data_IF_863146790677
#
_entry.id   IF_863146790677
#
_cell.length_a   1.000
_cell.length_b   1.000
_cell.length_c   1.000
_cell.angle_alpha   90.00
_cell.angle_beta   90.00
_cell.angle_gamma   90.00
#
_symmetry.space_group_name_H-M   'P 1'
#
loop_
_entity.id
_entity.type
_entity.pdbx_description
1 polymer ?
#
# COMPACT_ATOMS: atom_id res chain seq x y z
N UNK A 1 -49.86 -5.45 -20.62
CA UNK A 1 -48.04 -4.15 -21.12
C UNK A 1 -48.55 -3.20 -20.13
N UNK A 2 -47.57 -3.28 -19.15
CA UNK A 2 -46.89 -2.11 -18.80
C UNK A 2 -45.27 -3.00 -18.62
N UNK A 3 -44.22 -1.93 -19.43
CA UNK A 3 -42.57 -2.23 -19.86
C UNK A 3 -42.26 -1.69 -17.87
N UNK A 4 -40.95 -2.78 -17.65
CA UNK A 4 -39.85 -1.77 -17.87
C UNK A 4 -38.60 -1.90 -17.62
N UNK A 5 -37.48 -1.90 -17.85
CA UNK A 5 -36.12 -2.21 -18.07
C UNK A 5 -35.33 -2.72 -16.58
N UNK A 6 -34.89 -3.73 -16.48
CA UNK A 6 -33.89 -4.40 -15.36
C UNK A 6 -32.53 -3.38 -15.85
N UNK A 7 -32.35 -2.67 -15.56
CA UNK A 7 -31.77 -1.25 -15.71
C UNK A 7 -30.64 -2.25 -14.59
N UNK A 8 -29.01 -2.38 -16.03
CA UNK A 8 -27.95 -3.10 -15.01
C UNK A 8 -27.51 -2.04 -14.51
N UNK A 9 -27.91 -1.68 -12.77
CA UNK A 9 -27.41 -0.76 -11.92
C UNK A 9 -25.85 -1.70 -11.84
N UNK A 10 -24.26 -1.01 -12.68
CA UNK A 10 -23.39 -1.08 -12.35
C UNK A 10 -22.90 -0.61 -10.90
N UNK A 11 -22.62 -1.59 -9.82
CA UNK A 11 -22.34 -0.83 -8.31
C UNK A 11 -21.33 -0.83 -8.39
N UNK A 12 -21.27 0.19 -7.92
CA UNK A 12 -19.73 0.63 -7.06
C UNK A 12 -18.40 0.88 -8.13
N UNK A 13 -17.94 1.99 -8.55
CA UNK A 13 -16.78 2.54 -9.63
C UNK A 13 -15.49 2.51 -7.90
N UNK A 14 -15.24 2.08 -7.07
CA UNK A 14 -13.93 2.45 -6.36
C UNK A 14 -12.91 1.10 -5.62
N UNK A 15 -11.97 1.74 -5.55
CA UNK A 15 -10.90 0.77 -5.10
C UNK A 15 -11.30 0.26 -4.18
N UNK A 16 -11.73 -1.19 -4.09
CA UNK A 16 -12.28 -1.79 -2.96
C UNK A 16 -10.98 -2.55 -1.86
N UNK A 17 -11.03 -2.19 -0.80
CA UNK A 17 -10.44 -2.43 0.50
C UNK A 17 -10.17 -4.32 0.26
N UNK A 18 -9.04 -4.95 -0.31
CA UNK A 18 -8.68 -6.29 -0.14
C UNK A 18 -8.26 -7.19 1.40
N UNK A 19 -7.91 -6.21 1.76
CA UNK A 19 -6.61 -6.60 2.87
C UNK A 19 -6.35 -5.43 3.65
N UNK A 20 -6.04 -5.63 5.13
CA UNK A 20 -6.37 -4.73 6.16
C UNK A 20 -5.49 -5.84 7.19
N UNK A 21 -4.33 -5.58 7.77
CA UNK A 21 -3.48 -6.23 8.81
C UNK A 21 -2.66 -5.48 9.60
N UNK A 22 -2.05 -5.99 10.62
CA UNK A 22 -1.24 -5.74 11.49
C UNK A 22 0.01 -6.44 10.57
N UNK A 23 1.20 -6.07 10.16
CA UNK A 23 2.43 -6.63 9.79
C UNK A 23 3.22 -6.28 11.13
N UNK A 24 3.66 -7.32 11.69
CA UNK A 24 5.03 -7.32 12.57
C UNK A 24 6.48 -8.12 12.38
N UNK A 25 7.52 -7.07 12.10
CA UNK A 25 8.60 -7.43 11.57
C UNK A 25 9.42 -8.20 12.71
N UNK A 26 10.08 -9.03 12.49
CA UNK A 26 11.16 -9.89 13.79
C UNK A 26 12.25 -9.54 12.21
N UNK A 27 13.81 -9.81 13.39
CA UNK A 27 14.57 -9.57 12.84
C UNK A 27 15.26 -8.73 12.12
N UNK A 28 15.23 -7.66 12.42
CA UNK A 28 15.78 -6.21 11.28
C UNK A 28 16.93 -5.75 12.21
N UNK A 29 18.19 -5.20 11.30
CA UNK A 29 19.43 -4.90 12.01
C UNK A 29 19.22 -3.46 12.70
N UNK A 30 17.84 -2.76 12.62
CA UNK A 30 17.27 -1.69 12.69
C UNK A 30 16.51 -1.62 14.04
N UNK A 31 15.86 -3.08 14.42
CA UNK A 31 15.50 -2.62 15.88
C UNK A 31 14.06 -3.54 15.03
N UNK A 32 13.20 -4.28 15.40
CA UNK A 32 12.05 -5.12 15.03
C UNK A 32 10.58 -3.90 15.14
N UNK A 33 9.48 -3.76 14.40
CA UNK A 33 8.74 -3.01 14.15
C UNK A 33 7.44 -3.22 13.56
N UNK A 34 6.14 -2.43 13.96
CA UNK A 34 4.89 -2.83 13.49
C UNK A 34 4.54 -1.94 12.76
N UNK A 35 3.87 -2.18 11.34
CA UNK A 35 3.13 -1.23 10.99
C UNK A 35 1.60 -1.98 10.87
N UNK A 36 0.55 -1.15 9.59
CA UNK A 36 -0.69 -1.65 9.37
C UNK A 36 -0.33 -1.33 7.86
N UNK A 37 -0.51 -3.15 6.86
CA UNK A 37 -0.63 -2.65 5.98
C UNK A 37 -2.22 -3.03 5.21
N UNK A 38 -3.20 -1.99 4.24
CA UNK A 38 -4.15 -1.89 4.09
C UNK A 38 -3.65 -2.14 2.62
N UNK A 39 -4.21 -2.92 1.69
CA UNK A 39 -4.18 -3.46 -0.04
C UNK A 39 -5.39 -3.18 -0.69
N UNK A 40 -5.60 -2.34 -1.42
CA UNK A 40 -6.79 -1.75 -2.13
C UNK A 40 -7.13 -2.39 -3.68
N UNK A 41 -7.82 -3.01 -4.04
CA UNK A 41 -7.84 -3.49 -5.31
C UNK A 41 -7.89 -2.01 -6.50
N UNK A 42 -6.70 -1.82 -7.69
CA UNK A 42 -7.18 -0.76 -8.52
C UNK A 42 -8.75 -0.84 -8.92
N UNK A 43 -9.29 0.31 -9.21
CA UNK A 43 -10.67 0.61 -9.38
C UNK A 43 -11.06 -0.36 -11.17
N UNK A 44 -10.47 -0.71 -11.74
CA UNK A 44 -10.97 -1.28 -13.20
C UNK A 44 -10.06 -2.66 -12.75
N UNK A 45 -10.77 -3.21 -13.60
CA UNK A 45 -9.19 -4.44 -13.88
C UNK A 45 -8.20 -4.38 -14.86
N UNK A 46 -7.09 -4.48 -14.01
CA UNK A 46 -5.72 -4.19 -14.92
C UNK A 46 -5.10 -2.48 -14.04
N UNK A 47 -5.84 -1.84 -13.40
CA UNK A 47 -4.99 -1.15 -12.54
C UNK A 47 -4.31 -1.40 -11.56
N UNK A 48 -3.43 -0.44 -11.50
CA UNK A 48 -2.03 -0.34 -10.42
C UNK A 48 -2.99 -0.89 -9.10
N UNK A 49 -2.87 -1.97 -8.04
CA UNK A 49 -3.21 -1.70 -6.84
C UNK A 49 -2.65 -0.63 -6.08
N UNK A 50 -3.41 -0.37 -4.58
CA UNK A 50 -2.74 0.68 -3.57
C UNK A 50 -2.66 -0.24 -2.55
N UNK A 51 -1.42 -0.09 -1.73
CA UNK A 51 -0.92 -0.62 -0.53
C UNK A 51 -0.74 0.30 0.20
N UNK A 52 -1.51 0.66 1.33
CA UNK A 52 -1.24 2.00 2.20
C UNK A 52 -0.38 1.80 3.60
N UNK A 53 0.89 1.36 3.82
CA UNK A 53 1.29 0.98 5.11
C UNK A 53 1.33 2.33 5.83
N UNK A 54 1.21 2.21 6.88
CA UNK A 54 0.91 2.81 7.97
C UNK A 54 1.66 2.63 9.38
N UNK A 55 2.06 4.16 9.86
CA UNK A 55 2.33 3.90 11.16
C UNK A 55 1.33 3.50 12.23
N UNK A 56 1.66 2.91 13.40
CA UNK A 56 0.66 2.59 14.39
C UNK A 56 1.34 3.55 15.54
N UNK A 57 0.20 3.97 16.50
CA UNK A 57 1.06 5.23 17.69
C UNK A 57 0.80 3.75 18.89
N UNK A 58 2.08 3.84 19.11
CA UNK A 58 2.11 3.36 20.58
C UNK A 58 3.81 3.55 20.94
N UNK A 59 4.52 2.30 21.71
CA UNK A 59 6.19 2.53 21.73
C UNK A 59 6.77 1.97 21.25
N UNK A 60 6.51 1.45 19.98
CA UNK A 60 7.36 0.29 18.91
C UNK A 60 6.72 0.77 17.31
N UNK A 61 6.88 1.97 17.28
CA UNK A 61 6.87 2.28 16.14
C UNK A 61 7.84 2.33 15.41
N UNK A 62 8.07 0.95 14.26
CA UNK A 62 8.84 1.10 13.05
C UNK A 62 8.86 2.78 12.25
N UNK A 63 10.25 3.31 12.48
CA UNK A 63 10.08 4.36 11.17
C UNK A 63 9.64 3.76 9.89
N UNK A 64 8.69 3.93 9.43
CA UNK A 64 8.28 3.23 8.34
C UNK A 64 8.34 4.17 6.95
N UNK A 65 9.55 4.56 6.83
CA UNK A 65 10.74 4.94 6.16
C UNK A 65 11.74 4.39 5.55
N UNK A 66 12.07 3.55 6.71
CA UNK A 66 13.13 2.45 6.40
C UNK A 66 12.70 0.49 6.63
N UNK A 67 11.08 1.12 6.44
CA UNK A 67 10.61 0.09 6.33
C UNK A 67 10.30 -0.92 4.82
N UNK A 68 10.09 0.05 4.40
CA UNK A 68 9.34 0.15 2.45
C UNK A 68 10.18 -1.03 1.93
N UNK A 69 11.37 -0.51 1.84
CA UNK A 69 12.31 -1.16 1.34
C UNK A 69 12.12 -2.95 1.60
N UNK A 70 11.71 -3.20 2.97
CA UNK A 70 11.90 -4.62 2.95
C UNK A 70 10.71 -5.10 3.20
N UNK A 71 9.74 -4.80 3.43
CA UNK A 71 8.55 -5.36 3.68
C UNK A 71 7.54 -5.17 2.31
N UNK A 72 7.83 -4.16 1.52
CA UNK A 72 6.78 -3.84 0.23
C UNK A 72 7.28 -5.50 -0.92
N UNK A 73 8.68 -5.67 -1.02
CA UNK A 73 8.96 -6.87 -1.35
C UNK A 73 8.33 -8.70 -1.06
N UNK A 74 7.97 -8.27 0.37
CA UNK A 74 7.15 -9.18 1.09
C UNK A 74 5.85 -9.88 0.53
N UNK A 75 5.03 -8.03 0.83
CA UNK A 75 3.53 -7.83 0.62
C UNK A 75 3.76 -8.28 -0.49
N UNK A 76 4.69 -8.19 -1.53
CA UNK A 76 4.01 -8.62 -3.05
C UNK A 76 4.00 -10.03 -3.00
N UNK A 77 4.97 -11.19 -2.88
CA UNK A 77 5.04 -12.13 -3.05
C UNK A 77 3.44 -12.86 -2.56
N UNK A 78 3.75 -11.83 -1.54
CA UNK A 78 2.49 -12.89 -0.57
C UNK A 78 0.84 -12.46 -1.17
N UNK A 79 0.77 -11.41 -1.76
CA UNK A 79 -0.63 -10.83 -2.07
C UNK A 79 -0.96 -10.78 -3.71
N UNK A 80 0.53 -11.14 -4.15
CA UNK A 80 0.08 -10.86 -5.48
C UNK A 80 1.12 -12.25 -6.39
N UNK A 81 0.71 -13.16 -5.98
CA UNK A 81 1.32 -14.54 -6.57
C UNK A 81 1.44 -14.35 -7.94
N UNK A 82 0.21 -14.15 -8.48
CA UNK A 82 0.00 -14.23 -10.20
C UNK A 82 0.61 -12.50 -10.81
N UNK A 83 1.69 -11.96 -10.18
CA UNK A 83 2.46 -10.95 -10.97
C UNK A 83 1.46 -9.70 -10.33
N UNK A 84 2.28 -8.51 -10.57
CA UNK A 84 1.90 -7.20 -10.89
C UNK A 84 1.05 -6.60 -12.32
N UNK A 85 0.60 -5.86 -12.39
CA UNK A 85 -0.17 -5.59 -13.97
C UNK A 85 1.01 -5.24 -14.54
N UNK A 86 1.52 -4.97 -15.74
CA UNK A 86 1.90 -4.57 -16.94
C UNK A 86 1.77 -3.03 -17.16
N UNK A 87 2.33 -2.32 -16.29
CA UNK A 87 2.42 -0.90 -16.16
C UNK A 87 3.37 0.16 -15.81
N UNK A 88 3.39 1.12 -16.49
CA UNK A 88 4.69 2.16 -15.49
C UNK A 88 4.67 1.72 -14.20
N UNK A 89 3.86 2.00 -13.69
CA UNK A 89 3.37 1.97 -11.79
C UNK A 89 2.94 0.53 -11.43
N UNK A 90 3.36 -0.44 -11.38
CA UNK A 90 2.35 -1.56 -11.57
C UNK A 90 1.90 -1.66 -9.93
N UNK A 91 2.30 -0.74 -9.03
CA UNK A 91 1.68 -1.02 -7.72
C UNK A 91 2.21 0.69 -6.94
N UNK A 92 1.08 0.91 -6.84
CA UNK A 92 1.36 2.72 -6.04
C UNK A 92 1.64 2.22 -4.34
N UNK A 93 2.69 2.29 -3.73
CA UNK A 93 3.10 2.30 -2.30
C UNK A 93 2.60 3.76 -1.93
N UNK A 94 1.73 3.89 -0.68
CA UNK A 94 1.84 5.08 0.13
C UNK A 94 2.51 4.38 1.58
N UNK A 95 3.35 5.33 1.88
CA UNK A 95 3.16 5.93 3.32
C UNK A 95 2.72 6.56 3.88
N UNK A 96 2.10 6.14 5.34
CA UNK A 96 1.29 6.91 6.05
C UNK A 96 1.84 7.62 7.34
N UNK A 97 2.40 8.56 7.38
CA UNK A 97 3.11 9.02 9.17
C UNK A 97 2.12 9.57 10.07
N UNK A 98 2.33 9.47 10.79
CA UNK A 98 1.80 10.43 11.90
C UNK A 98 2.51 11.66 12.40
N UNK A 99 1.64 13.08 12.62
CA UNK A 99 2.48 13.72 13.02
C UNK A 99 2.88 13.85 14.07
N UNK A 100 4.35 14.37 15.01
CA UNK A 100 4.40 14.50 16.29
C UNK A 100 2.89 15.18 17.38
N UNK A 101 2.06 16.17 16.83
CA UNK A 101 1.07 16.07 17.25
C UNK A 101 -0.14 15.22 17.22
N UNK A 102 -0.11 13.87 16.26
CA UNK A 102 -1.06 13.03 16.38
C UNK A 102 -2.18 13.03 15.43
N UNK A 103 -2.27 14.51 15.24
CA UNK A 103 -2.50 15.09 13.70
C UNK A 103 -2.46 16.24 13.16
N UNK A 104 -2.42 16.31 11.68
CA UNK A 104 -2.44 15.71 10.21
C UNK A 104 -2.02 14.78 10.57
N UNK A 105 -1.88 14.10 9.65
CA UNK A 105 -1.02 12.50 8.90
C UNK A 105 -0.51 13.36 8.03
N UNK A 106 0.76 12.73 7.64
CA UNK A 106 1.34 13.19 6.23
C UNK A 106 1.66 11.92 5.22
N UNK A 107 1.66 11.97 4.20
CA UNK A 107 1.78 10.66 3.22
C UNK A 107 3.03 11.22 2.27
N UNK A 108 3.31 9.82 1.70
CA UNK A 108 4.68 9.97 0.78
C UNK A 108 4.28 8.73 -0.16
N UNK A 109 4.13 8.91 -1.22
CA UNK A 109 4.31 8.23 -2.45
C UNK A 109 5.80 7.82 -3.18
N UNK A 110 5.44 6.20 -2.41
CA UNK A 110 6.66 5.38 -2.81
C UNK A 110 7.03 4.88 -4.03
N UNK A 111 7.85 5.29 -4.63
CA UNK A 111 8.50 4.52 -5.67
C UNK A 111 9.73 3.80 -5.52
N UNK A 112 10.10 2.36 -6.14
CA UNK A 112 11.02 1.37 -6.46
C UNK A 112 11.96 1.35 -7.81
N UNK A 113 12.84 1.28 -7.55
CA UNK A 113 14.02 0.70 -8.42
C UNK A 113 13.31 -0.43 -9.74
N UNK A 114 12.63 -1.43 -9.03
CA UNK A 114 12.17 -2.58 -9.27
C UNK A 114 10.84 -3.10 -8.54
N UNK A 115 10.11 -3.52 -9.75
CA UNK A 115 9.12 -3.94 -8.84
C UNK A 115 9.12 -5.75 -9.05
N UNK A 116 9.64 -6.57 -9.42
CA UNK A 116 9.81 -7.69 -9.46
C UNK A 116 10.55 -7.98 -7.87
N UNK A 117 10.19 -8.49 -7.15
CA UNK A 117 11.06 -8.44 -5.86
C UNK A 117 12.38 -9.74 -6.26
N UNK A 118 13.42 -9.36 -5.43
CA UNK A 118 14.66 -9.89 -5.82
C UNK A 118 14.98 -10.52 -4.14
N UNK A 119 15.81 -11.38 -4.27
CA UNK A 119 16.27 -11.84 -2.79
C UNK A 119 17.64 -11.15 -2.66
N UNK A 120 17.94 -10.55 -1.63
CA UNK A 120 19.00 -9.93 -1.28
C UNK A 120 19.47 -9.96 0.57
N UNK A 121 20.71 -10.34 0.60
CA UNK A 121 21.07 -11.04 2.22
C UNK A 121 21.75 -12.21 1.45
N UNK A 122 22.55 -12.61 2.79
CA UNK A 122 23.31 -13.90 2.58
C UNK A 122 22.71 -14.54 3.96
N UNK A 123 22.26 -16.01 3.59
CA UNK A 123 21.92 -17.18 5.20
C UNK A 123 20.56 -16.96 5.22
N UNK A 124 20.38 -17.17 6.36
CA UNK A 124 19.09 -16.94 7.10
C UNK A 124 18.23 -15.64 7.00
N UNK A 125 18.96 -14.38 6.41
CA UNK A 125 19.00 -12.64 5.93
C UNK A 125 18.53 -12.79 4.83
N UNK A 126 18.11 -14.02 4.01
CA UNK A 126 17.39 -13.58 2.86
C UNK A 126 16.39 -13.18 2.38
N UNK A 127 16.49 -11.70 2.32
CA UNK A 127 14.85 -11.10 1.83
C UNK A 127 14.37 -10.82 0.61
N UNK A 128 13.34 -11.10 0.22
CA UNK A 128 12.62 -9.81 -1.01
C UNK A 128 12.54 -8.81 -1.15
N UNK A 129 13.49 -8.30 -1.63
CA UNK A 129 13.62 -6.40 -1.32
C UNK A 129 13.15 -6.13 -2.88
N UNK A 130 12.76 -4.82 -3.00
CA UNK A 130 12.67 -4.17 -3.89
C UNK A 130 13.66 -2.77 -4.87
N UNK A 131 14.63 -2.83 -4.08
CA UNK A 131 16.07 -1.98 -3.75
C UNK A 131 15.79 -0.46 -3.26
N UNK A 132 16.57 0.56 -2.85
CA UNK A 132 16.38 1.44 -2.18
C UNK A 132 15.10 2.57 -2.93
N UNK A 133 14.23 2.64 -1.84
CA UNK A 133 13.08 3.78 -2.42
C UNK A 133 13.49 5.50 -2.60
N UNK A 134 11.92 5.51 -3.59
CA UNK A 134 12.36 7.28 -3.40
C UNK A 134 10.79 7.56 -3.04
N UNK A 135 10.64 8.67 -2.64
CA UNK A 135 9.64 8.98 -1.75
C UNK A 135 9.23 10.76 -2.27
N UNK A 136 7.77 11.19 -2.71
CA UNK A 136 7.45 11.97 -2.89
C UNK A 136 6.38 12.33 -2.26
N UNK A 137 5.87 13.44 -1.74
CA UNK A 137 4.76 13.70 -1.15
C UNK A 137 3.44 13.90 -2.14
N UNK A 138 2.56 13.30 -1.59
CA UNK A 138 1.01 13.35 -1.88
C UNK A 138 0.17 13.60 -0.97
N UNK A 139 -0.66 14.14 -1.22
CA UNK A 139 -2.39 14.78 -0.51
C UNK A 139 -3.01 13.78 0.00
N UNK A 140 -3.60 14.30 1.36
CA UNK A 140 -4.85 13.57 1.51
C UNK A 140 -5.86 13.02 0.74
N UNK A 141 -5.92 14.38 -0.44
CA UNK A 141 -7.13 14.42 -0.96
C UNK A 141 -6.89 13.27 -2.32
N UNK A 142 -5.66 13.16 -2.47
CA UNK A 142 -5.19 12.56 -3.76
C UNK A 142 -5.29 10.93 -3.59
N UNK A 143 -4.85 10.48 -1.76
CA UNK A 143 -4.70 9.48 -1.07
C UNK A 143 -6.44 8.61 -1.27
N UNK A 144 -7.09 10.22 -0.91
CA UNK A 144 -8.55 9.54 -1.11
C UNK A 144 -9.01 8.82 -2.25
N UNK A 145 -8.56 10.24 -2.94
CA UNK A 145 -9.08 9.80 -4.57
C UNK A 145 -8.71 8.11 -4.91
N UNK A 146 -7.54 7.27 -4.64
CA UNK A 146 -6.58 6.23 -5.24
C UNK A 146 -7.61 5.33 -4.44
N UNK A 147 -8.26 5.75 -3.30
CA UNK A 147 -8.51 4.63 -2.01
C UNK A 147 -10.18 4.41 -2.79
N UNK A 148 -10.76 5.33 -3.69
CA UNK A 148 -11.88 5.25 -3.82
C UNK A 148 -12.81 5.73 -3.12
N UNK A 149 -12.15 6.51 -1.59
CA UNK A 149 -12.82 7.69 -0.74
C UNK A 149 -13.28 9.01 -1.20
N UNK A 150 -14.31 9.20 -1.68
CA UNK A 150 -14.52 10.24 -2.05
C UNK A 150 -14.75 10.83 -0.82
N UNK A 151 -14.73 12.24 -0.47
CA UNK A 151 -15.05 13.08 0.63
C UNK A 151 -16.60 13.48 -0.05
N UNK A 152 -17.28 12.49 1.08
CA UNK A 152 -18.90 12.81 0.99
C UNK A 152 -18.69 14.47 1.28
N UNK A 153 -18.98 15.44 0.01
CA UNK A 153 -18.95 17.32 0.42
C UNK A 153 -20.35 16.84 1.27
N UNK A 154 -20.66 17.49 2.27
CA UNK A 154 -21.81 17.77 2.13
C UNK A 154 -21.75 19.46 2.50
#
# INVERSE_FOLDING_TARGET
>A
MPEDRTSRRDVGSGAGLARDYICRMEGFRCGGGVCRIRIYRGERLGDAPVVICSELAGEEVANISLLAEYIAGEVICEHFPGGLPDLPRPLIWIEQHFTFEGDPREYSLVSFPFYRPRPDGLGFDRRMVLGTPRRETITAAEVAALVGEEEERR
#
